data_IF_731157760331
#
_entry.id   IF_731157760331
#
_cell.length_a   1.000
_cell.length_b   1.000
_cell.length_c   1.000
_cell.angle_alpha   90.00
_cell.angle_beta   90.00
_cell.angle_gamma   90.00
#
_symmetry.space_group_name_H-M   'P 1'
#
loop_
_entity.id
_entity.type
_entity.pdbx_description
1 polymer ?
#
# COMPACT_ATOMS: atom_id res chain seq x y z
N UNK A 1 33.19 22.00 43.27
CA UNK A 1 32.31 21.43 42.39
C UNK A 1 32.67 20.51 41.44
N UNK A 2 32.49 19.18 41.44
CA UNK A 2 33.10 18.03 40.34
C UNK A 2 32.04 17.58 39.43
N UNK A 3 31.95 18.10 38.20
CA UNK A 3 31.07 17.71 36.79
C UNK A 3 31.88 16.39 36.26
N UNK A 4 30.50 15.40 37.08
CA UNK A 4 30.53 14.05 35.82
C UNK A 4 29.67 14.25 34.74
N UNK A 5 31.44 13.94 33.87
CA UNK A 5 30.74 13.79 32.79
C UNK A 5 30.93 12.08 32.63
N UNK A 6 29.56 11.85 31.96
CA UNK A 6 29.01 10.96 31.50
C UNK A 6 29.81 10.27 30.27
N UNK A 7 31.04 9.30 30.64
CA UNK A 7 31.44 8.88 29.50
C UNK A 7 30.19 7.42 28.82
N UNK A 8 30.04 7.45 28.00
CA UNK A 8 29.02 6.69 27.26
C UNK A 8 30.15 5.66 26.66
N UNK A 9 30.18 4.48 26.95
CA UNK A 9 31.10 3.46 26.65
C UNK A 9 30.81 3.16 25.09
N UNK A 10 31.85 3.29 23.86
CA UNK A 10 31.73 2.63 22.47
C UNK A 10 30.66 1.30 22.66
N UNK A 11 30.67 0.32 23.60
CA UNK A 11 30.05 -0.43 23.57
C UNK A 11 28.63 -0.30 23.81
N UNK A 12 28.38 0.78 24.70
CA UNK A 12 26.73 1.07 24.85
C UNK A 12 26.22 1.76 23.66
N UNK A 13 26.92 2.08 22.69
CA UNK A 13 26.36 3.05 21.16
C UNK A 13 26.39 1.49 20.69
N UNK A 14 27.07 0.70 20.77
CA UNK A 14 27.09 -0.77 19.37
C UNK A 14 25.51 -1.97 20.05
N UNK A 15 25.41 -1.63 21.47
CA UNK A 15 23.77 -2.22 21.69
C UNK A 15 23.01 -1.80 21.45
N UNK A 16 22.77 -0.23 20.77
CA UNK A 16 21.84 0.85 20.70
C UNK A 16 21.61 0.31 19.16
N UNK A 17 20.93 -1.08 18.97
CA UNK A 17 20.96 -1.94 17.94
C UNK A 17 20.89 -1.45 16.69
N UNK A 18 21.70 -1.38 15.62
CA UNK A 18 21.45 -1.31 14.31
C UNK A 18 19.66 -1.11 14.36
N UNK A 19 19.10 0.27 13.78
CA UNK A 19 17.75 -0.02 13.15
C UNK A 19 18.20 -0.84 11.75
N UNK A 20 18.39 -1.59 11.48
CA UNK A 20 18.12 -2.05 9.76
C UNK A 20 17.64 -1.00 9.25
N UNK A 21 18.50 -0.23 8.45
CA UNK A 21 17.91 1.04 7.46
C UNK A 21 16.78 0.69 6.96
N UNK A 22 15.80 0.99 6.61
CA UNK A 22 14.61 1.12 6.10
C UNK A 22 15.40 1.34 4.60
N UNK A 23 14.58 0.47 3.76
CA UNK A 23 15.49 0.57 2.41
C UNK A 23 14.04 1.27 1.12
N UNK A 24 14.22 2.18 0.69
CA UNK A 24 13.74 2.65 -0.42
C UNK A 24 13.77 1.46 -1.32
N UNK A 25 12.16 0.77 -2.02
CA UNK A 25 12.37 -0.54 -3.18
C UNK A 25 12.16 0.37 -4.48
N UNK A 26 12.80 -0.04 -5.72
CA UNK A 26 12.50 0.48 -6.66
C UNK A 26 10.71 0.01 -7.08
N UNK A 27 10.28 0.89 -7.43
CA UNK A 27 8.63 0.31 -7.89
C UNK A 27 8.46 0.03 -9.83
N UNK A 28 8.28 -1.05 -9.95
CA UNK A 28 7.51 -1.43 -11.34
C UNK A 28 6.42 -1.28 -12.12
N UNK A 29 6.71 -0.50 -13.22
CA UNK A 29 5.78 -0.11 -14.27
C UNK A 29 5.45 -1.33 -14.82
N UNK A 30 3.88 -0.87 -15.70
CA UNK A 30 3.11 -1.99 -16.82
C UNK A 30 4.19 -2.67 -17.82
N UNK A 31 5.14 -2.46 -17.81
CA UNK A 31 5.61 -3.32 -18.75
C UNK A 31 6.31 -5.04 -18.13
N UNK A 32 6.54 -4.72 -16.68
CA UNK A 32 6.81 -5.81 -15.76
C UNK A 32 5.65 -6.72 -15.72
N UNK A 33 5.54 -8.08 -16.11
CA UNK A 33 4.74 -9.11 -16.42
C UNK A 33 4.78 -9.94 -14.71
N UNK A 34 5.21 -9.50 -14.02
CA UNK A 34 4.48 -9.44 -12.21
C UNK A 34 3.29 -9.00 -12.08
N UNK A 35 3.40 -7.53 -12.64
CA UNK A 35 2.01 -6.68 -12.21
C UNK A 35 1.14 -7.67 -13.02
N UNK A 36 0.87 -8.36 -13.74
CA UNK A 36 0.22 -9.36 -14.13
C UNK A 36 -0.26 -10.83 -13.50
N UNK A 37 0.82 -10.88 -12.47
CA UNK A 37 0.53 -12.17 -11.96
C UNK A 37 -0.65 -12.35 -10.58
N UNK A 38 -1.11 -13.16 -10.48
CA UNK A 38 -1.64 -13.77 -9.03
C UNK A 38 -0.64 -14.37 -8.00
N UNK A 39 -0.38 -12.99 -6.83
CA UNK A 39 0.53 -13.50 -5.67
C UNK A 39 0.42 -14.41 -5.26
N UNK A 40 1.43 -14.94 -4.65
CA UNK A 40 1.22 -16.04 -3.88
C UNK A 40 0.76 -16.04 -2.37
N UNK A 41 0.05 -16.13 -1.53
CA UNK A 41 -0.15 -16.29 -0.08
C UNK A 41 1.00 -16.81 0.77
N UNK A 42 1.41 -15.85 1.92
CA UNK A 42 2.18 -16.35 2.82
C UNK A 42 1.86 -17.07 3.60
N UNK A 43 2.12 -18.10 4.13
CA UNK A 43 2.18 -19.19 5.05
C UNK A 43 2.90 -18.95 6.55
N UNK A 44 4.46 -18.58 6.11
CA UNK A 44 5.17 -18.24 7.32
C UNK A 44 5.61 -16.77 7.30
N UNK A 45 5.43 -16.68 8.82
CA UNK A 45 5.24 -15.32 9.18
C UNK A 45 6.79 -15.14 9.76
N UNK A 46 8.11 -14.47 9.16
CA UNK A 46 9.15 -14.43 10.05
C UNK A 46 10.01 -12.74 10.16
N UNK A 47 10.84 -12.67 11.11
CA UNK A 47 10.73 -11.12 11.08
C UNK A 47 11.56 -10.28 9.71
N UNK A 48 11.71 -10.89 8.49
CA UNK A 48 11.72 -10.53 7.33
C UNK A 48 10.52 -10.19 6.52
N UNK A 49 9.73 -9.97 6.84
CA UNK A 49 7.90 -9.82 6.59
C UNK A 49 7.77 -8.04 7.34
N UNK A 50 8.62 -8.36 8.89
CA UNK A 50 8.38 -6.78 9.00
C UNK A 50 9.37 -6.05 8.39
N UNK A 51 10.69 -6.28 8.01
CA UNK A 51 11.27 -5.43 7.37
C UNK A 51 10.81 -5.26 6.08
N UNK A 52 10.35 -6.00 5.28
CA UNK A 52 9.05 -5.69 4.17
C UNK A 52 8.42 -4.63 4.42
N UNK A 53 7.67 -4.96 5.24
CA UNK A 53 6.44 -3.53 5.89
C UNK A 53 6.96 -2.19 5.80
N UNK A 54 8.11 -2.14 6.66
CA UNK A 54 8.90 -1.05 6.95
C UNK A 54 9.16 -0.43 5.36
N UNK A 55 10.01 -1.26 4.96
CA UNK A 55 10.43 -0.92 3.17
C UNK A 55 9.56 -0.67 2.71
N UNK A 56 8.59 -1.36 2.49
CA UNK A 56 7.16 -0.79 1.93
C UNK A 56 6.50 0.80 2.20
N UNK A 57 6.02 0.89 3.49
CA UNK A 57 5.92 2.45 3.83
C UNK A 57 6.62 3.34 3.51
N UNK A 58 7.93 3.01 3.64
CA UNK A 58 8.90 4.21 3.25
C UNK A 58 9.16 4.72 1.52
N UNK A 59 9.05 3.23 1.30
CA UNK A 59 8.74 3.17 -0.23
C UNK A 59 7.44 4.23 -1.17
N UNK A 60 6.53 3.96 -0.30
CA UNK A 60 5.12 4.55 -0.51
C UNK A 60 5.09 5.69 -0.18
N UNK A 61 5.35 6.16 1.12
CA UNK A 61 5.71 7.42 1.30
C UNK A 61 6.52 8.60 0.15
N UNK A 62 7.90 7.86 0.04
CA UNK A 62 8.86 8.68 -0.55
C UNK A 62 8.39 9.25 -1.72
N UNK A 63 7.30 7.96 -2.53
CA UNK A 63 6.22 7.68 -3.92
C UNK A 63 5.04 9.07 -3.77
N UNK A 64 4.96 9.77 -2.73
CA UNK A 64 3.87 10.16 -2.55
C UNK A 64 2.30 9.37 -2.51
N UNK A 65 2.32 8.17 -2.06
CA UNK A 65 1.01 7.10 -2.37
C UNK A 65 0.14 6.90 -1.31
N UNK A 66 -0.97 6.57 -1.06
CA UNK A 66 -1.88 6.06 0.16
C UNK A 66 -1.56 4.74 0.25
N UNK A 67 -1.10 4.09 -0.78
CA UNK A 67 -1.25 2.15 -1.11
C UNK A 67 -0.26 2.08 -1.77
N UNK A 68 0.22 0.78 -1.61
CA UNK A 68 1.60 -0.23 -2.03
C UNK A 68 1.51 -1.39 -2.05
N UNK A 69 1.21 -2.71 -2.67
CA UNK A 69 1.06 -3.88 -3.06
C UNK A 69 2.61 -4.37 -3.27
N UNK A 70 2.85 -5.54 -2.71
CA UNK A 70 4.26 -6.09 -2.81
C UNK A 70 4.41 -6.49 -4.20
N UNK A 71 3.84 -6.89 -5.12
CA UNK A 71 3.91 -7.07 -6.45
C UNK A 71 4.60 -5.67 -7.47
N UNK A 72 4.10 -4.28 -6.78
CA UNK A 72 4.82 -3.29 -7.26
C UNK A 72 5.90 -2.76 -7.15
N UNK A 73 6.70 -3.91 -5.95
CA UNK A 73 8.06 -3.91 -5.92
C UNK A 73 8.40 -5.02 -6.17
N UNK A 74 8.41 -5.72 -6.95
CA UNK A 74 8.85 -7.11 -7.68
C UNK A 74 8.64 -8.21 -7.03
N UNK A 75 7.93 -7.79 -5.61
CA UNK A 75 7.67 -9.18 -4.88
C UNK A 75 5.84 -9.79 -4.94
N UNK A 76 6.51 -11.39 -5.39
CA UNK A 76 4.96 -11.69 -5.79
C UNK A 76 4.05 -12.74 -4.43
N UNK A 77 4.11 -12.11 -3.49
CA UNK A 77 3.62 -11.97 -2.42
C UNK A 77 2.52 -11.56 -2.26
N UNK A 78 1.45 -12.32 -1.26
CA UNK A 78 -0.18 -11.61 -0.94
C UNK A 78 0.30 -10.47 0.66
N UNK A 79 0.67 -9.91 0.01
CA UNK A 79 0.76 -8.18 1.28
C UNK A 79 0.31 -6.96 0.62
N UNK A 80 0.29 -5.91 1.14
CA UNK A 80 -0.31 -4.72 0.33
C UNK A 80 0.12 -4.12 2.02
N UNK A 81 0.53 -2.26 1.79
CA UNK A 81 0.25 -1.75 3.05
C UNK A 81 -0.39 -0.32 2.49
N UNK A 82 -1.26 0.42 3.49
CA UNK A 82 -1.97 1.34 3.26
C UNK A 82 -1.66 2.52 4.34
N UNK A 83 -1.76 3.60 4.00
CA UNK A 83 -1.85 4.75 4.89
C UNK A 83 -3.16 5.94 4.50
N UNK A 84 -3.92 6.41 5.29
CA UNK A 84 -4.94 7.09 4.95
C UNK A 84 -5.80 7.36 6.03
N UNK A 85 -5.79 8.81 6.45
CA UNK A 85 -6.37 9.64 7.54
C UNK A 85 -5.33 8.99 8.94
N UNK A 86 -6.24 8.15 9.79
CA UNK A 86 -6.19 7.56 10.93
C UNK A 86 -5.48 5.94 10.70
N UNK A 87 -5.77 5.83 9.67
CA UNK A 87 -5.41 4.29 9.39
C UNK A 87 -4.42 4.26 8.67
N UNK A 88 -3.22 3.36 9.60
CA UNK A 88 -2.23 2.86 9.22
C UNK A 88 -2.04 1.30 8.98
N UNK A 89 -1.85 0.52 8.08
CA UNK A 89 -1.99 -1.06 7.93
C UNK A 89 -1.13 -1.66 7.29
N UNK A 90 -1.03 -2.76 7.57
CA UNK A 90 0.01 -3.75 6.43
C UNK A 90 -1.16 -4.81 6.30
N UNK A 91 -1.77 -5.69 5.45
CA UNK A 91 -2.45 -6.90 5.69
C UNK A 91 -2.22 -7.38 4.46
N UNK A 92 -1.84 -9.10 5.22
CA UNK A 92 -1.27 -10.33 4.31
C UNK A 92 -2.49 -11.21 4.09
N UNK A 93 -2.40 -11.60 3.09
CA UNK A 93 -3.24 -12.62 2.53
C UNK A 93 -4.86 -12.14 2.64
N UNK A 94 -5.03 -10.98 1.95
CA UNK A 94 -6.52 -10.33 1.89
C UNK A 94 -7.33 -11.01 1.65
N UNK A 95 -8.57 -10.46 1.76
CA UNK A 95 -9.85 -11.08 1.05
C UNK A 95 -11.33 -10.59 1.10
N UNK A 96 -11.84 -9.88 0.09
CA UNK A 96 -12.84 -9.00 0.56
C UNK A 96 -13.61 -9.65 1.06
N UNK A 97 -14.23 -10.23 2.14
CA UNK A 97 -15.74 -11.31 2.36
C UNK A 97 -16.93 -10.71 2.36
N UNK A 98 -17.32 -8.58 2.30
CA UNK A 98 -18.46 -8.21 2.11
C UNK A 98 -17.85 -7.22 0.83
N UNK A 99 -18.62 -6.79 0.04
CA UNK A 99 -19.02 -5.85 -0.80
C UNK A 99 -20.07 -5.36 -0.93
N UNK A 100 -20.61 -3.87 -1.08
CA UNK A 100 -22.08 -3.21 -0.78
C UNK A 100 -21.62 -1.78 -1.17
N UNK A 101 -22.61 -1.40 -1.90
CA UNK A 101 -22.64 -0.05 -2.58
C UNK A 101 -22.26 0.33 -3.54
N UNK A 102 -21.99 1.00 -4.40
CA UNK A 102 -21.24 1.41 -5.73
C UNK A 102 -20.95 2.89 -5.24
N UNK A 103 -19.78 3.15 -5.98
CA UNK A 103 -18.60 4.61 -6.09
C UNK A 103 -18.42 4.86 -7.19
N UNK A 104 -18.18 5.88 -7.77
CA UNK A 104 -17.49 6.47 -9.17
C UNK A 104 -16.52 7.22 -8.98
N UNK A 105 -15.42 7.18 -9.15
CA UNK A 105 -14.20 8.30 -9.03
C UNK A 105 -12.92 8.33 -9.59
N UNK A 106 -11.85 8.53 -9.70
CA UNK A 106 -10.71 8.59 -10.21
C UNK A 106 -9.87 7.51 -9.81
N UNK A 107 -8.87 6.95 -9.77
CA UNK A 107 -7.82 6.11 -9.44
C UNK A 107 -6.48 6.24 -10.63
N UNK A 108 -5.34 6.54 -9.55
CA UNK A 108 -4.17 6.87 -9.88
C UNK A 108 -2.80 5.75 -9.29
N UNK A 109 -1.97 5.28 -10.05
CA UNK A 109 -1.19 4.18 -9.53
C UNK A 109 0.52 4.40 -9.75
N UNK A 110 1.09 4.31 -8.79
CA UNK A 110 2.59 4.10 -8.85
C UNK A 110 3.15 3.95 -9.84
N UNK A 111 2.56 2.56 -9.80
CA UNK A 111 3.00 1.16 -11.48
C UNK A 111 2.43 1.77 -12.46
N UNK A 112 1.58 2.96 -12.73
CA UNK A 112 1.00 3.81 -14.12
C UNK A 112 1.29 5.37 -14.09
N UNK A 113 2.95 5.43 -13.89
CA UNK A 113 2.92 7.17 -13.32
C UNK A 113 2.62 7.60 -14.57
N UNK A 114 1.96 9.09 -14.59
CA UNK A 114 1.17 9.83 -15.55
C UNK A 114 0.07 9.79 -16.20
N UNK A 115 -0.74 9.14 -15.29
CA UNK A 115 -2.11 8.80 -16.21
C UNK A 115 -2.68 8.60 -15.06
N UNK A 116 -4.23 8.73 -14.96
CA UNK A 116 -5.85 8.41 -14.10
C UNK A 116 -6.70 8.26 -15.12
N UNK A 117 -7.44 6.49 -14.07
CA UNK A 117 -8.01 6.71 -14.53
C UNK A 117 -9.51 7.25 -14.05
N UNK A 118 -10.76 7.84 -14.95
CA UNK A 118 -11.18 8.46 -14.73
C UNK A 118 -13.25 7.19 -14.63
N UNK A 119 -13.98 7.56 -13.69
CA UNK A 119 -14.97 6.58 -13.86
C UNK A 119 -14.66 5.17 -13.55
N UNK A 120 -13.86 5.09 -12.24
CA UNK A 120 -13.89 4.06 -11.73
C UNK A 120 -14.77 3.56 -10.65
N UNK A 121 -15.37 2.45 -10.94
CA UNK A 121 -16.87 2.05 -9.91
C UNK A 121 -15.73 0.60 -9.03
N UNK A 122 -16.57 1.08 -7.86
CA UNK A 122 -15.41 0.49 -6.84
C UNK A 122 -16.97 0.21 -6.08
N UNK A 123 -16.92 -0.72 -4.89
CA UNK A 123 -17.98 -0.71 -3.58
C UNK A 123 -17.73 0.44 -2.58
N UNK A 124 -18.31 1.16 -2.52
CA UNK A 124 -18.57 2.21 -1.28
C UNK A 124 -18.20 1.54 -0.24
N UNK A 125 -18.45 0.51 0.44
CA UNK A 125 -18.20 -0.33 1.54
C UNK A 125 -17.63 -1.61 1.14
N UNK A 126 -16.60 -2.06 2.10
CA UNK A 126 -15.68 -3.80 2.20
C UNK A 126 -15.86 -4.14 3.66
N UNK A 127 -15.91 -5.32 3.59
CA UNK A 127 -15.25 -5.87 4.94
C UNK A 127 -13.99 -6.61 4.51
N UNK A 128 -12.80 -6.82 4.81
CA UNK A 128 -11.61 -7.44 4.25
C UNK A 128 -11.09 -8.17 5.32
N UNK A 129 -11.64 -9.49 5.39
CA UNK A 129 -10.65 -10.00 6.61
C UNK A 129 -8.80 -10.65 6.28
N UNK A 130 -8.04 -10.63 7.16
CA UNK A 130 -6.37 -11.05 6.38
C UNK A 130 -5.41 -11.86 7.60
N UNK A 131 -4.07 -11.30 7.72
CA UNK A 131 -3.57 -11.23 8.62
C UNK A 131 -2.75 -10.19 8.48
N UNK A 132 -2.19 -9.78 9.79
CA UNK A 132 -1.09 -8.83 10.33
C UNK A 132 0.34 -9.51 10.13
N UNK A 133 1.03 -8.62 10.76
CA UNK A 133 2.67 -8.77 10.08
C UNK A 133 3.07 -10.19 11.24
N UNK A 134 2.24 -10.29 12.24
CA UNK A 134 2.51 -11.53 12.99
C UNK A 134 1.85 -13.00 12.72
N UNK A 135 1.12 -12.88 11.58
CA UNK A 135 0.35 -14.01 11.36
C UNK A 135 -1.19 -14.09 11.78
N UNK A 136 -1.61 -13.37 12.55
CA UNK A 136 -2.69 -13.77 13.61
C UNK A 136 -3.94 -12.76 12.78
N UNK A 137 -4.47 -13.35 12.90
CA UNK A 137 -6.42 -12.79 11.91
C UNK A 137 -6.85 -11.38 12.13
N UNK A 138 -6.97 -10.42 11.32
CA UNK A 138 -7.44 -9.19 11.19
C UNK A 138 -8.84 -9.06 10.29
N UNK A 139 -9.34 -8.39 11.32
CA UNK A 139 -11.05 -8.20 10.04
C UNK A 139 -11.06 -6.43 9.99
N UNK A 140 -11.17 -5.61 8.50
CA UNK A 140 -11.26 -4.49 8.75
C UNK A 140 -12.54 -3.83 7.86
N UNK A 141 -13.00 -3.28 7.66
CA UNK A 141 -14.37 -2.35 7.53
C UNK A 141 -13.70 -0.89 6.87
N UNK A 142 -13.86 -0.80 5.59
CA UNK A 142 -13.69 0.28 5.06
C UNK A 142 -14.75 0.77 4.07
N UNK A 143 -14.46 2.08 4.06
CA UNK A 143 -15.67 3.17 3.55
C UNK A 143 -15.58 4.26 2.80
N UNK A 144 -15.94 4.54 1.77
CA UNK A 144 -15.62 5.66 0.74
C UNK A 144 -14.30 5.29 0.00
N UNK A 145 -12.95 6.43 0.01
CA UNK A 145 -11.73 6.42 -0.74
C UNK A 145 -11.09 5.41 -0.11
N UNK A 146 -10.87 5.07 1.60
CA UNK A 146 -10.60 4.16 2.06
C UNK A 146 -10.64 2.38 1.44
N UNK A 147 -11.90 2.49 1.55
CA UNK A 147 -12.61 1.44 1.17
C UNK A 147 -11.95 1.08 -0.87
N UNK A 148 -11.94 2.10 -1.44
CA UNK A 148 -11.32 2.12 -3.06
C UNK A 148 -9.75 1.90 -2.56
N UNK A 149 -8.87 2.58 -1.86
CA UNK A 149 -7.52 2.03 -2.17
C UNK A 149 -7.77 0.72 -1.74
N UNK A 150 -8.25 0.00 -0.35
CA UNK A 150 -8.17 -1.23 -0.43
C UNK A 150 -8.38 -2.07 -1.22
N UNK A 151 -9.17 -1.91 -2.47
CA UNK A 151 -9.66 -3.02 -3.45
C UNK A 151 -8.32 -2.54 -4.33
N UNK A 152 -8.11 -1.54 -4.43
CA UNK A 152 -6.84 -1.29 -5.50
C UNK A 152 -6.07 -1.87 -5.34
N UNK A 153 -4.97 -2.19 -3.95
CA UNK A 153 -4.72 -2.82 -3.61
C UNK A 153 -4.41 -4.69 -3.38
N UNK A 154 -5.66 -4.73 -3.28
CA UNK A 154 -6.40 -6.40 -3.12
C UNK A 154 -6.36 -6.25 -4.84
N UNK A 155 -6.56 -5.93 -6.08
CA UNK A 155 -6.60 -5.90 -7.29
C UNK A 155 -4.46 -6.65 -7.60
N UNK A 156 -4.12 -5.38 -7.41
CA UNK A 156 -2.77 -5.39 -7.67
C UNK A 156 -2.44 -7.17 -7.14
N UNK A 157 -2.70 -7.63 -6.06
CA UNK A 157 -2.23 -9.41 -5.22
C UNK A 157 -2.96 -10.09 -6.59
N UNK A 158 -4.47 -9.87 -7.17
CA UNK A 158 -4.39 -10.72 -8.31
C UNK A 158 -4.65 -10.49 -9.58
N UNK A 159 -3.18 -9.84 -9.55
CA UNK A 159 -2.36 -9.08 -10.84
C UNK A 159 -3.59 -8.03 -11.98
N UNK A 160 -4.45 -7.50 -10.93
CA UNK A 160 -5.38 -6.53 -11.57
C UNK A 160 -5.13 -4.90 -11.69
N UNK A 161 -5.38 -4.38 -12.28
CA UNK A 161 -4.91 -3.25 -12.93
C UNK A 161 -6.35 -2.45 -12.71
N UNK A 162 -5.65 -0.81 -11.94
CA UNK A 162 -7.08 -0.17 -12.21
C UNK A 162 -7.62 0.32 -13.82
N UNK A 163 -7.02 0.04 -15.05
CA UNK A 163 -7.03 0.36 -16.33
C UNK A 163 -8.14 -0.86 -16.78
N UNK A 164 -7.62 -1.80 -16.14
CA UNK A 164 -8.84 -3.16 -16.25
C UNK A 164 -10.02 -2.98 -15.40
N UNK A 165 -10.34 -1.79 -15.11
CA UNK A 165 -11.77 -1.65 -14.70
C UNK A 165 -12.53 -0.35 -15.47
N UNK A 166 -11.69 0.46 -16.32
CA UNK A 166 -12.14 1.50 -17.44
C UNK A 166 -13.42 0.97 -17.80
N UNK A 167 -14.72 1.18 -17.36
CA UNK A 167 -15.49 1.27 -18.85
C UNK A 167 -15.45 1.17 -20.25
N UNK A 168 -14.72 2.71 -20.82
CA UNK A 168 -14.33 3.06 -21.77
C UNK A 168 -12.79 3.54 -21.42
N UNK A 169 -11.98 3.33 -22.72
CA UNK A 169 -10.58 3.62 -23.03
C UNK A 169 -10.67 5.51 -23.13
N UNK A 170 -11.38 5.93 -23.17
CA UNK A 170 -11.56 7.27 -23.22
C UNK A 170 -11.86 8.02 -21.66
N UNK A 171 -11.80 6.48 -20.56
CA UNK A 171 -12.21 7.69 -19.40
C UNK A 171 -10.03 7.13 -18.80
N UNK A 172 -9.10 7.41 -19.33
CA UNK A 172 -7.65 6.79 -19.43
C UNK A 172 -7.59 8.07 -19.73
N UNK A 173 -6.95 9.53 -19.14
CA UNK A 173 -6.15 10.10 -19.61
C UNK A 173 -5.25 10.41 -19.07
N UNK A 174 -4.11 11.48 -19.49
CA UNK A 174 -2.79 11.96 -18.77
C UNK A 174 -3.12 13.10 -17.52
N UNK A 175 -2.39 12.85 -16.41
CA UNK A 175 -2.55 13.20 -15.37
C UNK A 175 -2.01 14.99 -15.63
N UNK A 176 -2.76 15.73 -14.65
CA UNK A 176 -2.15 17.27 -15.13
C UNK A 176 -1.64 17.33 -13.39
N UNK A 177 -1.00 18.49 -13.18
CA UNK A 177 -0.55 19.26 -11.74
C UNK A 177 -1.95 19.22 -10.66
N UNK A 178 -3.26 19.57 -11.33
CA UNK A 178 -4.02 19.29 -10.13
C UNK A 178 -4.72 17.88 -9.72
N UNK A 179 -3.73 16.85 -10.18
CA UNK A 179 -4.40 15.52 -9.67
C UNK A 179 -3.22 15.28 -8.70
N UNK A 180 -2.01 16.02 -8.23
CA UNK A 180 -1.15 15.72 -7.55
C UNK A 180 -1.10 16.22 -6.24
N UNK A 181 -2.03 17.41 -5.90
CA UNK A 181 -2.20 18.74 -5.26
C UNK A 181 -3.00 18.90 -3.91
N UNK A 182 -4.24 17.90 -4.16
CA UNK A 182 -5.28 18.03 -3.40
C UNK A 182 -5.36 16.30 -3.12
N UNK A 183 -5.51 16.17 -1.18
CA UNK A 183 -6.66 15.09 -0.50
C UNK A 183 -7.84 15.49 -1.48
N UNK A 184 -9.07 14.67 -1.54
CA UNK A 184 -10.44 15.21 -1.87
C UNK A 184 -10.88 16.04 -0.11
N UNK A 185 -10.86 17.31 0.01
CA UNK A 185 -11.74 17.61 1.11
C UNK A 185 -12.80 16.98 1.44
N UNK A 186 -13.02 16.71 2.32
CA UNK A 186 -14.43 16.13 3.12
C UNK A 186 -15.56 17.30 2.94
N UNK A 187 -16.55 16.51 2.12
CA UNK A 187 -17.55 17.38 2.05
C UNK A 187 -18.28 17.43 3.40
N UNK A 188 -18.72 18.39 4.23
CA UNK A 188 -19.39 18.34 5.93
C UNK A 188 -20.65 17.81 5.47
#
# INVERSE_FOLDING_TARGET
>A
MKGNIFRYSLSDLLCRGLKEAMAIRKIITTENPILRQKAKKVHRFDPSLKKLVDDMFETMHVANGVGLAAPQIAQSIRVFVAEFEDHKIAVFNPEIVKAEGEEIGPEGCLSIPGYVGENIRRASKIQVKGLDVRGKPIKLSAEGWFARILQHEIDHLDGILFIDRLDRPEDLREAGSEDFEEEPALAE
#
